data_IF_120898820451
#
_entry.id   IF_120898820451
#
_cell.length_a   1.000
_cell.length_b   1.000
_cell.length_c   1.000
_cell.angle_alpha   90.00
_cell.angle_beta   90.00
_cell.angle_gamma   90.00
#
_symmetry.space_group_name_H-M   'P 1'
#
loop_
_entity.id
_entity.type
_entity.pdbx_description
1 polymer ?
#
# COMPACT_ATOMS: atom_id res chain seq x y z
N UNK A 1 12.37 3.30 -13.05
CA UNK A 1 11.81 2.12 -12.68
C UNK A 1 10.58 2.31 -11.64
N UNK A 2 9.47 1.98 -11.95
CA UNK A 2 8.48 2.50 -10.78
C UNK A 2 9.08 1.33 -9.54
N UNK A 3 9.87 1.55 -8.94
CA UNK A 3 10.18 0.52 -7.49
C UNK A 3 9.21 0.92 -6.13
N UNK A 4 9.52 -0.03 -5.63
CA UNK A 4 8.14 0.24 -4.84
C UNK A 4 8.58 -0.73 -3.56
N UNK A 5 8.81 -1.82 -3.42
CA UNK A 5 9.54 -2.78 -2.57
C UNK A 5 11.02 -3.13 -2.76
N UNK A 6 11.61 -3.74 -1.65
CA UNK A 6 12.85 -5.26 -1.95
C UNK A 6 11.98 -6.47 -1.56
N UNK A 7 12.48 -7.32 -1.94
CA UNK A 7 12.10 -7.59 -3.35
C UNK A 7 10.92 -6.72 -4.43
N UNK A 8 11.40 -6.46 -5.26
CA UNK A 8 9.76 -6.31 -6.29
C UNK A 8 9.24 -7.77 -6.32
N UNK A 9 7.86 -7.21 -6.37
CA UNK A 9 6.91 -8.70 -6.46
C UNK A 9 6.84 -9.47 -7.73
N UNK A 10 7.77 -9.01 -9.29
CA UNK A 10 7.73 -9.72 -10.05
C UNK A 10 9.21 -10.75 -9.79
N UNK A 11 9.56 -10.96 -9.00
CA UNK A 11 10.97 -11.70 -8.55
C UNK A 11 10.17 -12.97 -7.65
N UNK A 12 9.31 -13.05 -7.53
CA UNK A 12 8.84 -14.12 -6.85
C UNK A 12 8.46 -15.50 -7.56
N UNK A 13 8.84 -16.46 -6.90
CA UNK A 13 9.06 -17.63 -7.57
C UNK A 13 8.44 -18.57 -7.02
N UNK A 14 8.08 -19.61 -7.63
CA UNK A 14 6.84 -21.19 -6.46
C UNK A 14 7.68 -21.50 -5.59
N UNK A 15 6.52 -21.03 -4.50
CA UNK A 15 7.09 -21.22 -2.63
C UNK A 15 5.72 -21.96 -2.31
N UNK A 16 6.05 -23.06 -1.40
CA UNK A 16 5.50 -23.58 -0.85
C UNK A 16 4.70 -23.44 0.71
N UNK A 17 3.52 -24.20 1.29
CA UNK A 17 3.38 -23.84 2.47
C UNK A 17 4.43 -24.32 3.63
N UNK A 18 4.88 -25.16 3.12
CA UNK A 18 6.32 -25.75 4.22
C UNK A 18 6.74 -24.60 4.66
N UNK A 19 7.44 -24.08 3.36
CA UNK A 19 8.80 -23.28 3.37
C UNK A 19 7.99 -21.62 3.97
N UNK A 20 7.16 -21.64 3.91
CA UNK A 20 5.62 -20.23 4.73
C UNK A 20 5.89 -20.62 5.91
N UNK A 21 5.57 -21.58 6.01
CA UNK A 21 4.93 -22.23 7.45
C UNK A 21 6.53 -21.89 8.39
N UNK A 22 7.50 -22.35 7.91
CA UNK A 22 9.07 -22.44 8.55
C UNK A 22 9.87 -21.07 8.39
N UNK A 23 9.34 -20.01 7.93
CA UNK A 23 9.68 -18.55 7.56
C UNK A 23 8.14 -18.09 8.60
N UNK A 24 7.08 -18.48 9.26
CA UNK A 24 6.28 -17.65 9.95
C UNK A 24 6.83 -18.24 11.13
N UNK A 25 7.71 -19.51 11.70
CA UNK A 25 8.41 -19.89 12.86
C UNK A 25 9.76 -19.25 12.82
N UNK A 26 10.60 -18.99 12.25
CA UNK A 26 11.16 -17.63 12.44
C UNK A 26 10.94 -16.48 12.56
N UNK A 27 9.93 -15.91 11.77
CA UNK A 27 9.40 -14.80 12.45
C UNK A 27 8.85 -14.64 13.96
N UNK A 28 8.69 -15.82 14.20
CA UNK A 28 7.86 -15.57 15.93
C UNK A 28 9.07 -15.47 16.92
N UNK A 29 10.36 -15.68 16.03
CA UNK A 29 11.36 -15.63 17.10
C UNK A 29 11.91 -13.92 17.34
N UNK A 30 11.30 -13.26 16.41
CA UNK A 30 11.96 -12.10 16.17
C UNK A 30 11.46 -11.47 17.01
N UNK A 31 12.17 -9.69 18.14
CA UNK A 31 12.14 -9.31 19.18
C UNK A 31 10.28 -8.73 18.94
N UNK A 32 10.08 -7.97 17.74
CA UNK A 32 9.11 -7.40 17.44
C UNK A 32 7.97 -8.31 17.50
N UNK A 33 6.56 -7.92 17.95
CA UNK A 33 5.33 -9.64 18.63
C UNK A 33 4.49 -9.01 17.80
N UNK A 34 3.96 -7.55 17.44
CA UNK A 34 3.15 -7.29 16.36
C UNK A 34 2.75 -7.86 15.23
N UNK A 35 1.60 -8.46 15.03
CA UNK A 35 0.92 -8.53 13.97
C UNK A 35 0.09 -8.10 12.81
N UNK A 36 0.80 -7.70 11.46
CA UNK A 36 -0.75 -6.90 10.62
C UNK A 36 -1.14 -7.70 9.94
N UNK A 37 -2.56 -7.89 9.59
CA UNK A 37 -3.46 -8.61 9.06
C UNK A 37 -3.86 -7.91 7.44
N UNK A 38 -3.56 -8.39 6.22
CA UNK A 38 -4.13 -7.87 4.94
C UNK A 38 -5.50 -8.73 4.48
N UNK A 39 -6.53 -8.10 4.61
CA UNK A 39 -7.68 -9.17 3.76
C UNK A 39 -7.79 -8.33 2.64
N UNK A 40 -7.69 -9.61 1.63
CA UNK A 40 -8.02 -9.36 -0.07
C UNK A 40 -9.27 -9.34 -0.28
N UNK A 41 -10.50 -8.33 -0.73
CA UNK A 41 -11.78 -8.86 -1.25
C UNK A 41 -11.53 -8.32 -2.56
N UNK A 42 -11.41 -9.50 -3.20
CA UNK A 42 -11.21 -9.45 -4.62
C UNK A 42 -12.17 -8.89 -5.73
N UNK A 43 -13.73 -8.50 -5.24
CA UNK A 43 -14.68 -8.25 -6.36
C UNK A 43 -15.22 -6.88 -5.95
N UNK A 44 -15.85 -6.30 -7.43
CA UNK A 44 -15.74 -5.06 -7.95
C UNK A 44 -17.09 -4.82 -8.70
N UNK A 45 -18.16 -3.91 -8.11
CA UNK A 45 -19.50 -3.91 -8.79
C UNK A 45 -18.88 -3.37 -10.44
N UNK A 46 -18.04 -2.97 -10.33
CA UNK A 46 -17.80 -2.38 -11.91
C UNK A 46 -15.99 -2.41 -11.74
N UNK A 47 -15.32 -2.40 -13.01
CA UNK A 47 -13.78 -2.92 -13.06
C UNK A 47 -13.67 -1.29 -13.44
N UNK A 48 -13.21 -0.64 -13.01
CA UNK A 48 -12.49 0.50 -13.47
C UNK A 48 -11.20 0.83 -14.37
N UNK A 49 -11.05 0.73 -15.27
CA UNK A 49 -10.51 0.88 -16.62
C UNK A 49 -8.92 1.10 -16.52
N UNK A 50 -8.72 2.19 -15.62
CA UNK A 50 -7.19 2.59 -14.88
C UNK A 50 -6.71 1.40 -13.95
N UNK A 51 -7.52 0.69 -13.54
CA UNK A 51 -7.20 -0.25 -12.43
C UNK A 51 -6.28 -1.81 -12.18
N UNK A 52 -5.03 -1.43 -11.62
CA UNK A 52 -3.91 -2.21 -11.86
C UNK A 52 -4.28 -3.22 -10.57
N UNK A 53 -4.93 -2.87 -9.79
CA UNK A 53 -5.58 -4.17 -8.53
C UNK A 53 -6.10 -5.38 -9.23
N UNK A 54 -5.46 -6.50 -8.41
CA UNK A 54 -5.93 -7.99 -8.52
C UNK A 54 -7.69 -7.99 -8.17
N UNK A 55 -8.51 -7.73 -8.91
CA UNK A 55 -10.12 -7.43 -9.31
C UNK A 55 -10.18 -8.14 -10.34
N UNK A 56 -11.80 -9.07 -9.29
CA UNK A 56 -12.34 -9.27 -10.80
C UNK A 56 -14.26 -8.48 -10.75
N UNK A 57 -14.69 -8.89 -11.12
CA UNK A 57 -16.34 -8.80 -11.73
C UNK A 57 -17.01 -9.42 -10.16
N UNK A 58 -17.83 -8.75 -9.69
CA UNK A 58 -18.92 -9.47 -8.67
C UNK A 58 -19.56 -10.82 -9.34
N UNK A 59 -19.16 -11.87 -7.97
CA UNK A 59 -19.51 -13.11 -8.27
C UNK A 59 -20.82 -13.17 -8.01
N UNK A 60 -21.44 -14.60 -8.03
CA UNK A 60 -22.79 -14.80 -7.24
C UNK A 60 -22.47 -14.77 -5.89
N UNK A 61 -23.89 -14.35 -4.79
CA UNK A 61 -23.83 -14.00 -3.67
C UNK A 61 -23.30 -15.59 -3.09
N UNK A 62 -23.07 -16.83 -3.57
CA UNK A 62 -23.24 -18.33 -3.20
C UNK A 62 -21.02 -18.01 -3.12
N UNK A 63 -20.66 -17.84 -4.15
CA UNK A 63 -19.29 -17.34 -3.89
C UNK A 63 -18.78 -16.67 -3.04
N UNK A 64 -19.16 -15.53 -3.00
CA UNK A 64 -18.85 -14.52 -2.08
C UNK A 64 -18.90 -15.02 -0.83
N UNK A 65 -20.15 -15.42 -0.40
CA UNK A 65 -20.40 -16.45 0.74
C UNK A 65 -18.94 -17.06 1.13
N UNK A 66 -18.81 -18.42 0.14
CA UNK A 66 -17.88 -19.86 0.30
C UNK A 66 -16.44 -18.60 0.01
N UNK A 67 -16.35 -17.49 -0.11
CA UNK A 67 -14.63 -16.78 -0.17
C UNK A 67 -14.87 -16.36 0.90
N UNK A 68 -15.84 -15.61 1.95
CA UNK A 68 -15.41 -15.28 2.92
C UNK A 68 -15.59 -16.36 3.90
N UNK A 69 -16.32 -17.17 3.92
CA UNK A 69 -16.02 -18.19 4.32
C UNK A 69 -14.76 -19.14 4.83
N UNK A 70 -14.15 -19.22 3.79
CA UNK A 70 -13.11 -19.55 3.39
C UNK A 70 -11.94 -18.43 4.43
N UNK A 71 -11.69 -17.36 4.23
CA UNK A 71 -11.41 -15.84 5.39
C UNK A 71 -11.47 -16.39 6.68
N UNK A 72 -12.80 -17.01 7.41
CA UNK A 72 -13.17 -17.69 8.47
C UNK A 72 -12.10 -18.97 8.87
N UNK A 73 -11.76 -19.68 7.78
CA UNK A 73 -11.39 -21.26 7.88
C UNK A 73 -9.85 -20.95 8.17
N UNK A 74 -9.67 -19.78 7.11
CA UNK A 74 -7.96 -19.83 7.47
C UNK A 74 -7.20 -19.55 8.90
N UNK A 75 -7.88 -18.62 9.66
CA UNK A 75 -7.71 -17.88 11.11
C UNK A 75 -7.19 -19.16 12.33
N UNK A 76 -7.30 -20.12 12.06
CA UNK A 76 -7.37 -21.44 12.95
C UNK A 76 -6.06 -21.79 12.75
N UNK A 77 -5.66 -21.83 11.33
CA UNK A 77 -4.61 -22.60 11.07
C UNK A 77 -2.83 -21.24 10.48
N UNK A 78 -3.45 -20.13 11.39
CA UNK A 78 -2.39 -19.01 11.58
C UNK A 78 -1.72 -19.04 13.14
N UNK A 79 -1.01 -18.71 13.78
CA UNK A 79 -0.24 -18.60 14.65
C UNK A 79 -0.84 -17.61 15.50
N UNK A 80 -1.54 -17.94 16.74
CA UNK A 80 -2.43 -16.54 17.56
C UNK A 80 -1.33 -16.32 18.82
N UNK A 81 -0.19 -16.48 19.08
CA UNK A 81 0.59 -15.76 20.01
C UNK A 81 0.88 -14.40 20.11
N UNK A 82 0.67 -13.78 18.84
CA UNK A 82 1.18 -12.85 18.47
C UNK A 82 -0.19 -11.32 18.56
N UNK A 83 0.15 -10.63 18.90
CA UNK A 83 -0.84 -9.38 19.17
C UNK A 83 -1.05 -8.07 17.82
N UNK A 84 -2.46 -8.63 17.79
CA UNK A 84 -2.79 -7.82 15.91
C UNK A 84 -2.53 -6.22 16.45
N UNK A 85 -1.35 -5.63 15.34
CA UNK A 85 -1.69 -4.17 15.47
C UNK A 85 -2.27 -3.04 14.70
N UNK A 86 -2.69 -4.31 13.56
CA UNK A 86 -3.29 -3.33 12.59
C UNK A 86 -4.21 -4.83 11.55
N UNK A 87 -5.19 -4.28 11.05
CA UNK A 87 -6.10 -4.96 10.24
C UNK A 87 -6.27 -4.10 8.76
N UNK A 88 -6.19 -4.51 7.93
CA UNK A 88 -6.23 -3.96 6.56
C UNK A 88 -7.07 -4.48 5.59
N UNK A 89 -8.44 -3.67 5.34
CA UNK A 89 -9.30 -4.59 4.09
C UNK A 89 -9.28 -3.67 2.83
N UNK A 90 -8.44 -4.72 1.69
CA UNK A 90 -8.33 -3.83 0.71
C UNK A 90 -8.75 -4.92 -0.44
N UNK A 91 -8.12 -4.29 -1.46
CA UNK A 91 -8.25 -5.33 -3.24
C UNK A 91 -8.51 -4.99 -4.08
N UNK A 92 -10.11 -5.51 -4.77
CA UNK A 92 -10.93 -4.92 -5.69
C UNK A 92 -11.69 -3.48 -4.90
N UNK A 93 -12.42 -4.47 -4.11
CA UNK A 93 -13.34 -2.80 -3.68
C UNK A 93 -14.01 -3.77 -2.02
N UNK A 94 -13.59 -3.91 -0.93
CA UNK A 94 -13.91 -4.58 -0.07
C UNK A 94 -15.86 -4.31 0.57
N UNK A 95 -16.26 -3.13 0.25
CA UNK A 95 -17.48 -2.77 0.29
C UNK A 95 -18.23 -2.99 -1.16
N UNK A 96 -18.21 -3.97 -1.91
CA UNK A 96 -18.90 -4.69 -3.09
C UNK A 96 -19.33 -6.00 -2.54
N UNK A 97 -19.22 -6.34 -1.35
CA UNK A 97 -19.81 -7.25 -0.21
C UNK A 97 -20.67 -6.72 0.53
N UNK A 98 -22.04 -7.54 0.92
CA UNK A 98 -22.37 -7.13 2.26
C UNK A 98 -21.49 -6.62 3.36
N UNK A 99 -22.08 -5.90 3.96
CA UNK A 99 -21.48 -5.11 5.28
C UNK A 99 -21.30 -6.36 6.23
N UNK A 100 -22.33 -6.81 6.82
CA UNK A 100 -22.17 -7.77 7.45
C UNK A 100 -21.44 -8.63 7.81
N UNK A 101 -21.03 -9.35 6.45
CA UNK A 101 -20.15 -10.72 6.16
C UNK A 101 -18.67 -9.89 6.82
N UNK A 102 -18.53 -8.88 6.39
CA UNK A 102 -17.28 -7.49 6.84
C UNK A 102 -17.23 -7.57 8.39
N UNK A 103 -18.72 -7.33 9.04
CA UNK A 103 -18.43 -7.44 10.47
C UNK A 103 -18.39 -8.43 11.13
N UNK A 104 -18.77 -9.57 10.50
CA UNK A 104 -18.72 -11.19 11.31
C UNK A 104 -17.62 -11.16 11.02
N UNK A 105 -16.73 -11.09 9.95
CA UNK A 105 -14.87 -11.25 9.71
C UNK A 105 -14.22 -10.43 10.39
N UNK A 106 -14.52 -9.38 11.14
CA UNK A 106 -13.90 -8.49 11.79
C UNK A 106 -13.76 -8.74 13.40
N UNK A 107 -15.14 -9.41 13.91
CA UNK A 107 -15.26 -9.59 14.82
C UNK A 107 -14.68 -11.13 15.33
N UNK A 108 -14.75 -11.69 14.17
CA UNK A 108 -14.45 -13.08 14.52
C UNK A 108 -12.25 -13.12 14.35
N UNK A 109 -11.78 -12.23 13.69
CA UNK A 109 -10.42 -11.56 13.66
C UNK A 109 -10.14 -11.56 15.20
N UNK A 110 -10.88 -10.63 15.97
CA UNK A 110 -10.54 -10.22 17.05
C UNK A 110 -10.67 -10.53 18.28
N UNK A 111 -11.43 -11.91 17.74
CA UNK A 111 -12.15 -12.63 18.98
C UNK A 111 -10.96 -13.92 18.97
N UNK A 112 -10.06 -14.08 17.76
CA UNK A 112 -9.35 -14.91 17.79
C UNK A 112 -8.01 -14.72 17.93
N UNK A 113 -7.55 -13.75 17.93
CA UNK A 113 -6.18 -13.18 18.13
C UNK A 113 -6.03 -11.93 19.78
N UNK A 114 -5.06 -11.87 20.03
CA UNK A 114 -4.95 -10.76 21.18
C UNK A 114 -5.18 -9.82 20.36
N UNK A 115 -5.00 -8.23 20.92
CA UNK A 115 -4.55 -7.13 20.39
C UNK A 115 -3.62 -6.46 21.00
N UNK A 116 -3.18 -5.32 20.35
CA UNK A 116 -2.59 -4.37 21.22
C UNK A 116 -3.63 -3.04 22.11
N UNK A 117 -3.21 -2.39 22.33
CA UNK A 117 -4.46 -0.93 23.15
C UNK A 117 -4.43 -0.57 21.94
N UNK A 118 -4.90 -0.26 21.01
CA UNK A 118 -5.88 0.43 19.97
C UNK A 118 -5.17 0.17 18.64
N UNK A 119 -5.28 -1.11 18.19
CA UNK A 119 -5.29 -1.15 16.65
C UNK A 119 -5.54 -0.52 15.79
N UNK A 120 -4.90 -0.17 14.26
CA UNK A 120 -5.83 0.18 13.58
C UNK A 120 -6.49 -0.69 12.71
N UNK A 121 -7.74 -0.29 12.37
CA UNK A 121 -8.69 -1.06 11.85
C UNK A 121 -9.33 -0.37 10.64
N UNK A 122 -8.55 -0.59 9.45
CA UNK A 122 -8.91 0.21 8.29
C UNK A 122 -9.63 -0.93 7.19
N UNK A 123 -10.15 -0.20 6.56
CA UNK A 123 -10.81 -0.49 5.00
C UNK A 123 -11.16 0.54 4.16
N UNK A 124 -10.92 -0.24 2.66
CA UNK A 124 -10.93 0.60 1.42
C UNK A 124 -12.47 0.92 1.27
N UNK A 125 -13.09 1.95 0.62
CA UNK A 125 -14.03 1.76 0.45
C UNK A 125 -14.58 2.69 -0.84
N UNK A 126 -15.18 2.38 -1.82
CA UNK A 126 -15.86 2.78 -2.79
C UNK A 126 -16.71 3.51 -2.88
N UNK A 127 -16.68 5.01 -2.64
CA UNK A 127 -17.89 5.73 -2.40
C UNK A 127 -19.37 5.48 -3.27
N UNK A 128 -19.22 5.28 -4.48
CA UNK A 128 -20.48 5.34 -5.64
C UNK A 128 -21.54 4.11 -5.31
N UNK A 129 -20.96 3.26 -4.30
CA UNK A 129 -21.97 2.13 -4.74
C UNK A 129 -22.08 2.24 -2.91
N UNK A 130 -21.87 2.56 -2.10
CA UNK A 130 -22.65 2.76 -0.48
C UNK A 130 -23.86 3.59 0.09
N UNK A 131 -24.91 3.61 0.21
CA UNK A 131 -25.86 4.02 0.63
C UNK A 131 -25.54 4.45 2.08
N UNK A 132 -26.29 5.87 2.52
CA UNK A 132 -26.44 5.87 3.93
C UNK A 132 -26.49 4.87 5.25
N UNK A 133 -27.29 3.75 4.62
CA UNK A 133 -27.41 2.69 5.27
C UNK A 133 -26.16 2.02 5.78
N UNK A 134 -25.44 1.88 4.20
CA UNK A 134 -24.09 1.28 4.72
C UNK A 134 -23.45 1.86 5.29
N UNK A 135 -22.99 3.40 5.05
CA UNK A 135 -22.19 4.00 5.73
C UNK A 135 -22.51 4.12 6.91
N UNK A 136 -23.46 4.02 7.82
CA UNK A 136 -23.53 3.92 9.12
C UNK A 136 -23.47 2.97 9.66
N UNK A 137 -24.01 1.41 8.68
CA UNK A 137 -23.17 -0.02 9.40
C UNK A 137 -21.68 -0.32 9.14
N UNK A 138 -20.86 0.39 8.42
CA UNK A 138 -19.87 0.32 8.07
C UNK A 138 -19.06 0.89 9.99
N UNK A 139 -19.40 2.22 10.26
CA UNK A 139 -19.36 2.40 11.39
C UNK A 139 -19.52 1.69 12.56
N UNK A 140 -19.88 0.98 12.78
CA UNK A 140 -20.49 -0.01 13.72
C UNK A 140 -19.76 -1.99 13.60
N UNK A 141 -18.73 -1.76 12.77
CA UNK A 141 -18.03 -2.67 12.11
C UNK A 141 -16.56 -2.69 12.97
N UNK A 142 -16.76 -1.65 13.65
CA UNK A 142 -15.15 -1.53 14.47
C UNK A 142 -13.41 -1.10 13.58
N UNK A 143 -14.38 -0.37 12.69
CA UNK A 143 -13.20 0.07 11.81
C UNK A 143 -13.25 1.97 12.42
N UNK A 144 -11.93 2.05 12.72
CA UNK A 144 -11.13 3.22 12.95
C UNK A 144 -10.40 4.24 12.39
N UNK A 145 -10.61 3.68 10.86
CA UNK A 145 -9.83 3.99 9.98
C UNK A 145 -10.50 3.56 8.33
N UNK A 146 -11.40 5.01 7.12
CA UNK A 146 -11.27 4.64 6.14
C UNK A 146 -10.76 5.40 5.13
N UNK A 147 -10.51 4.60 3.91
CA UNK A 147 -9.91 5.04 2.98
C UNK A 147 -10.83 5.22 2.20
N UNK A 148 -11.54 6.16 1.20
CA UNK A 148 -12.18 6.60 0.53
C UNK A 148 -11.89 6.77 -0.83
N UNK A 149 -12.02 5.63 -2.06
CA UNK A 149 -11.15 5.80 -2.92
C UNK A 149 -12.06 7.42 -4.03
N UNK A 150 -11.73 8.12 -4.07
CA UNK A 150 -12.49 9.05 -4.35
C UNK A 150 -11.93 9.38 -6.40
N UNK A 151 -10.45 9.53 -6.22
CA UNK A 151 -10.03 9.38 -7.42
C UNK A 151 -9.90 10.41 -8.41
N UNK A 152 -11.11 11.11 -8.50
CA UNK A 152 -11.35 12.46 -9.05
C UNK A 152 -12.91 12.86 -8.76
N UNK A 153 -13.41 14.12 -8.55
CA UNK A 153 -14.43 14.65 -8.95
C UNK A 153 -15.17 15.20 -9.83
N UNK A 154 -14.27 15.09 -10.74
CA UNK A 154 -14.95 15.44 -12.14
C UNK A 154 -15.88 14.01 -12.85
N UNK A 155 -16.73 14.27 -12.78
CA UNK A 155 -18.03 13.54 -13.48
C UNK A 155 -17.14 12.86 -14.89
N UNK A 156 -17.08 13.36 -15.66
CA UNK A 156 -16.50 13.45 -17.40
C UNK A 156 -15.08 12.50 -17.20
N UNK A 157 -14.20 13.02 -16.23
CA UNK A 157 -12.95 12.13 -16.22
C UNK A 157 -13.36 10.31 -15.25
N UNK A 158 -14.65 10.56 -13.76
CA UNK A 158 -14.28 9.66 -13.92
C UNK A 158 -15.79 8.52 -14.73
N UNK A 159 -16.25 9.05 -15.73
CA UNK A 159 -17.11 8.35 -16.54
C UNK A 159 -16.16 7.44 -17.99
N UNK A 160 -15.14 8.28 -18.19
CA UNK A 160 -14.11 8.36 -18.90
C UNK A 160 -13.19 6.59 -18.56
N UNK A 161 -12.73 6.47 -17.26
CA UNK A 161 -12.60 5.66 -16.66
C UNK A 161 -13.60 4.25 -16.46
N UNK A 162 -15.01 4.66 -16.31
CA UNK A 162 -15.88 3.86 -15.63
C UNK A 162 -16.04 3.50 -14.17
N UNK A 163 -16.02 4.75 -13.91
CA UNK A 163 -15.77 4.58 -12.50
C UNK A 163 -17.16 5.34 -11.70
N UNK A 164 -18.20 5.24 -11.44
CA UNK A 164 -18.91 5.75 -10.55
C UNK A 164 -18.46 6.61 -9.31
N UNK A 165 -19.50 8.28 -9.45
CA UNK A 165 -19.06 8.66 -8.79
C UNK A 165 -19.78 8.90 -7.33
N UNK A 166 -19.59 9.83 -6.23
CA UNK A 166 -20.02 9.19 -4.68
C UNK A 166 -21.55 9.33 -4.78
N UNK A 167 -22.03 8.21 -4.58
CA UNK A 167 -23.77 8.17 -4.15
C UNK A 167 -24.62 9.26 -3.23
N UNK A 168 -22.96 9.97 -1.85
CA UNK A 168 -24.00 10.89 -1.32
C UNK A 168 -22.88 12.25 -0.97
N UNK A 169 -22.95 13.46 -1.26
CA UNK A 169 -22.06 14.38 -0.51
C UNK A 169 -21.15 13.73 0.28
N UNK A 170 -19.88 14.52 -0.25
CA UNK A 170 -18.85 14.08 0.59
C UNK A 170 -18.40 14.52 1.95
N UNK A 171 -19.42 15.64 1.94
CA UNK A 171 -19.49 16.40 3.13
C UNK A 171 -20.20 16.08 4.03
N UNK A 172 -21.67 15.05 3.74
CA UNK A 172 -22.62 14.04 4.23
C UNK A 172 -21.50 12.72 4.82
N UNK A 173 -20.77 12.36 4.51
CA UNK A 173 -20.26 11.25 4.50
C UNK A 173 -18.97 11.29 5.76
N UNK A 174 -18.65 12.58 5.54
CA UNK A 174 -17.64 13.29 6.65
C UNK A 174 -17.88 13.66 7.80
N UNK A 175 -19.16 14.04 7.67
CA UNK A 175 -19.73 14.66 9.40
C UNK A 175 -20.07 13.05 9.84
N UNK A 176 -21.06 12.17 9.23
CA UNK A 176 -20.71 11.06 9.60
C UNK A 176 -20.03 10.29 10.82
N UNK A 177 -18.71 10.01 9.50
CA UNK A 177 -17.59 9.20 10.55
C UNK A 177 -16.66 10.32 11.11
N UNK A 178 -17.21 11.35 11.12
CA UNK A 178 -16.10 12.37 12.45
C UNK A 178 -17.36 11.96 13.55
N UNK A 179 -18.58 12.19 13.47
CA UNK A 179 -19.35 11.98 14.67
C UNK A 179 -19.12 10.91 15.14
N UNK A 180 -18.51 9.38 14.82
CA UNK A 180 -17.77 8.37 15.10
C UNK A 180 -16.25 8.36 15.72
N UNK A 181 -15.78 9.76 15.53
CA UNK A 181 -14.27 9.20 15.74
C UNK A 181 -13.40 8.67 14.67
N UNK A 182 -13.42 8.28 13.23
CA UNK A 182 -13.17 7.94 12.66
C UNK A 182 -12.50 8.45 11.59
N UNK A 183 -11.06 7.82 11.21
CA UNK A 183 -10.06 8.80 10.64
C UNK A 183 -10.35 8.31 9.24
N UNK A 184 -10.44 9.68 8.16
CA UNK A 184 -10.75 9.60 7.11
C UNK A 184 -9.46 10.01 5.92
N UNK A 185 -8.85 8.80 5.20
CA UNK A 185 -8.17 9.17 4.04
C UNK A 185 -8.88 8.98 2.97
N UNK A 186 -8.65 10.01 2.07
CA UNK A 186 -8.79 10.40 0.47
C UNK A 186 -7.78 9.79 -0.59
N UNK A 187 -8.36 9.03 -1.43
CA UNK A 187 -7.34 8.71 -2.55
C UNK A 187 -7.82 9.31 -3.61
N UNK A 188 -6.97 9.80 -4.65
CA UNK A 188 -6.68 10.81 -5.69
C UNK A 188 -5.80 9.75 -6.58
N UNK A 189 -6.35 9.90 -7.89
CA UNK A 189 -5.40 9.32 -9.12
C UNK A 189 -5.15 10.72 -10.45
N UNK A 190 -4.15 11.35 -10.23
CA UNK A 190 -3.93 12.20 -11.23
C UNK A 190 -2.78 11.04 -11.99
N UNK A 191 -3.10 12.15 -13.90
CA UNK A 191 -2.83 11.35 -14.79
C UNK A 191 -4.00 10.67 -15.98
N UNK A 192 -5.30 11.06 -15.52
CA UNK A 192 -6.33 9.92 -15.87
C UNK A 192 -6.75 10.92 -16.92
N UNK A 193 -7.08 10.26 -18.45
CA UNK A 193 -7.65 10.86 -19.54
C UNK A 193 -8.78 12.17 -19.12
N UNK A 194 -8.50 13.32 -19.92
CA UNK A 194 -9.42 14.63 -19.72
C UNK A 194 -8.76 15.46 -18.47
N UNK A 195 -8.35 14.92 -17.50
CA UNK A 195 -7.26 15.54 -16.32
C UNK A 195 -6.75 16.69 -17.19
N UNK A 196 -6.92 17.97 -16.39
CA UNK A 196 -6.02 19.02 -16.83
C UNK A 196 -5.61 19.97 -15.22
N UNK A 197 -4.31 20.52 -15.48
CA UNK A 197 -3.33 20.55 -14.21
C UNK A 197 -5.08 21.53 -13.17
N UNK A 198 -5.41 22.74 -14.00
CA UNK A 198 -6.41 23.14 -13.42
C UNK A 198 -7.51 22.11 -12.70
N UNK A 199 -8.67 21.39 -13.35
CA UNK A 199 -9.20 20.83 -12.77
C UNK A 199 -8.92 19.76 -11.74
N UNK A 200 -7.43 19.51 -11.55
CA UNK A 200 -7.31 17.96 -10.74
C UNK A 200 -6.70 19.51 -9.86
N UNK A 201 -6.49 20.54 -10.09
CA UNK A 201 -6.20 21.88 -8.69
C UNK A 201 -7.29 21.73 -8.01
N UNK A 202 -8.82 22.24 -8.52
CA UNK A 202 -9.75 21.98 -7.86
C UNK A 202 -10.16 20.74 -7.18
N UNK A 203 -9.90 19.72 -7.41
CA UNK A 203 -10.05 18.69 -6.89
C UNK A 203 -9.16 18.81 -5.69
N UNK A 204 -8.14 19.07 -5.85
CA UNK A 204 -7.16 19.36 -4.52
C UNK A 204 -8.17 20.19 -3.51
N UNK A 205 -8.55 21.18 -4.05
CA UNK A 205 -8.92 22.40 -3.16
C UNK A 205 -10.21 22.15 -2.48
N UNK A 206 -11.18 21.42 -3.23
CA UNK A 206 -11.92 20.93 -2.66
C UNK A 206 -12.07 19.83 -1.44
N UNK A 207 -10.78 18.36 -2.01
CA UNK A 207 -10.12 17.92 -0.67
C UNK A 207 -10.05 18.49 0.72
N UNK A 208 -9.03 20.10 0.35
CA UNK A 208 -8.45 20.50 1.95
C UNK A 208 -10.06 21.20 2.31
N UNK A 209 -11.44 21.71 1.70
CA UNK A 209 -12.45 22.18 2.75
C UNK A 209 -12.70 20.71 3.35
N UNK A 210 -13.00 19.63 2.52
CA UNK A 210 -13.44 18.36 3.17
C UNK A 210 -12.22 18.14 4.42
N UNK A 211 -11.21 18.54 5.01
CA UNK A 211 -10.03 18.55 5.97
C UNK A 211 -10.47 17.01 6.46
N UNK A 212 -9.21 16.02 5.23
CA UNK A 212 -9.49 14.27 5.56
C UNK A 212 -7.91 14.78 6.58
N UNK A 213 -8.21 13.27 7.35
CA UNK A 213 -6.61 13.34 7.57
C UNK A 213 -5.35 12.58 7.39
N UNK A 214 -5.82 12.15 6.34
CA UNK A 214 -5.13 11.66 5.08
C UNK A 214 -5.37 11.65 3.55
N UNK A 215 -4.77 12.09 2.63
CA UNK A 215 -4.74 12.15 1.13
C UNK A 215 -3.39 11.66 0.75
N UNK A 216 -4.08 10.62 -0.34
CA UNK A 216 -3.31 10.16 -1.37
C UNK A 216 -3.11 10.44 -2.78
N UNK A 217 -2.20 10.73 -3.38
CA UNK A 217 -1.93 11.12 -4.96
C UNK A 217 -1.10 10.34 -5.35
N UNK A 218 -1.91 9.02 -6.20
CA UNK A 218 -0.81 8.03 -6.56
C UNK A 218 -1.19 8.58 -8.74
N UNK A 219 0.14 8.48 -9.03
CA UNK A 219 0.55 8.58 -10.10
C UNK A 219 -0.33 7.45 -11.06
N UNK A 220 -1.31 7.83 -11.86
CA UNK A 220 -1.69 6.86 -13.00
C UNK A 220 -0.45 5.96 -13.89
N UNK A 221 -0.52 4.76 -13.75
CA UNK A 221 0.96 4.31 -13.98
C UNK A 221 -0.49 3.21 -15.46
N UNK A 222 0.38 3.83 -16.86
CA UNK A 222 -0.15 2.74 -18.04
C UNK A 222 0.70 1.85 -18.43
N UNK A 223 -0.18 0.55 -18.10
CA UNK A 223 0.74 -0.65 -18.42
C UNK A 223 -0.49 -1.65 -19.33
N UNK A 224 -0.52 -1.37 -20.71
CA UNK A 224 -1.61 -1.81 -21.35
C UNK A 224 -0.91 -3.31 -21.83
N UNK A 225 -0.02 -3.56 -21.35
CA UNK A 225 0.92 -5.06 -21.77
C UNK A 225 0.13 -6.04 -20.50
N UNK A 226 0.08 -5.55 -19.47
CA UNK A 226 -0.68 -6.23 -17.96
C UNK A 226 -1.83 -5.89 -17.83
N UNK A 227 -2.41 -5.07 -18.40
CA UNK A 227 -3.60 -4.90 -18.20
C UNK A 227 -4.50 -4.33 -19.10
N UNK A 228 -5.05 -5.16 -20.15
CA UNK A 228 -5.74 -4.77 -21.51
C UNK A 228 -7.06 -3.52 -21.48
N UNK A 229 -7.34 -3.55 -20.32
CA UNK A 229 -8.72 -2.55 -20.26
C UNK A 229 -8.17 -1.07 -20.48
N UNK A 230 -7.02 -0.61 -19.86
CA UNK A 230 -5.89 0.35 -20.11
C UNK A 230 -5.95 0.85 -21.30
N UNK A 231 -5.95 0.00 -22.55
CA UNK A 231 -5.91 0.73 -23.68
C UNK A 231 -7.07 1.14 -24.54
N UNK A 232 -7.98 1.42 -23.79
CA UNK A 232 -9.38 2.10 -23.64
C UNK A 232 -8.95 3.44 -23.31
N UNK A 233 -8.12 3.80 -22.59
CA UNK A 233 -8.40 5.21 -21.99
C UNK A 233 -6.97 5.93 -23.40
N UNK A 234 -6.22 5.33 -23.64
CA UNK A 234 -5.58 5.98 -25.11
C UNK A 234 -6.10 6.64 -25.71
N UNK A 235 -7.49 6.15 -26.27
CA UNK A 235 -8.18 7.31 -27.26
C UNK A 235 -8.42 8.20 -26.65
N UNK A 236 -8.81 8.25 -25.67
CA UNK A 236 -9.13 9.72 -24.83
C UNK A 236 -8.11 10.55 -24.92
N UNK A 237 -7.17 10.27 -25.01
CA UNK A 237 -5.66 11.52 -24.42
C UNK A 237 -5.54 11.61 -23.18
N UNK A 238 -4.24 10.48 -23.08
CA UNK A 238 -3.42 10.60 -21.15
C UNK A 238 -2.58 12.02 -21.27
N UNK A 239 -2.45 12.17 -19.79
CA UNK A 239 -1.90 13.46 -19.71
C UNK A 239 0.01 13.37 -20.09
N UNK A 240 0.55 14.03 -20.66
CA UNK A 240 2.07 13.80 -21.07
C UNK A 240 2.67 13.79 -19.79
N UNK A 241 4.14 13.85 -19.43
CA UNK A 241 4.58 13.46 -18.30
C UNK A 241 4.97 15.08 -17.73
N UNK A 242 5.16 16.07 -18.56
CA UNK A 242 5.15 17.77 -17.85
C UNK A 242 3.91 17.60 -17.18
N UNK A 243 2.70 17.48 -18.19
CA UNK A 243 1.06 17.99 -17.12
C UNK A 243 1.47 17.28 -15.98
N UNK A 244 1.45 15.85 -15.92
CA UNK A 244 1.35 14.99 -14.93
C UNK A 244 2.57 15.65 -13.37
N UNK A 245 3.55 16.19 -13.96
CA UNK A 245 4.49 16.52 -12.84
C UNK A 245 3.68 18.09 -12.68
N UNK A 246 3.39 18.80 -13.39
CA UNK A 246 3.20 20.13 -13.20
C UNK A 246 1.16 19.69 -12.40
N UNK A 247 0.80 18.94 -12.64
CA UNK A 247 -0.85 18.31 -11.51
C UNK A 247 -0.08 18.21 -9.96
N UNK A 248 0.88 17.32 -10.51
CA UNK A 248 1.78 17.02 -8.75
C UNK A 248 2.16 18.00 -8.19
N UNK A 249 2.91 18.59 -8.90
CA UNK A 249 3.72 19.96 -7.71
C UNK A 249 3.03 20.61 -7.89
N UNK A 250 1.65 21.29 -8.28
CA UNK A 250 0.94 22.17 -7.74
C UNK A 250 0.12 21.49 -6.87
N UNK A 251 -0.98 20.66 -6.98
CA UNK A 251 -1.67 20.09 -5.41
C UNK A 251 -0.54 19.93 -4.49
N UNK A 252 0.32 19.70 -4.27
CA UNK A 252 1.62 19.07 -3.32
C UNK A 252 1.72 20.14 -2.83
N UNK A 253 1.89 21.44 -3.55
CA UNK A 253 2.50 23.29 -3.24
C UNK A 253 0.83 23.52 -2.51
N UNK A 254 -0.69 23.16 -2.91
CA UNK A 254 -1.68 23.59 -2.14
C UNK A 254 -1.72 22.68 -0.82
N UNK A 255 -1.59 21.66 -0.53
CA UNK A 255 -1.72 20.61 0.67
C UNK A 255 -0.48 21.14 1.93
N UNK A 256 0.72 21.74 1.17
CA UNK A 256 1.74 22.22 2.57
C UNK A 256 1.08 23.61 2.72
N UNK A 257 0.48 24.61 1.91
CA UNK A 257 0.22 25.60 2.22
C UNK A 257 -1.23 25.25 3.14
N UNK A 258 -1.78 24.28 3.39
CA UNK A 258 -3.36 24.21 4.11
C UNK A 258 -2.85 23.01 5.17
N UNK A 259 -1.15 22.83 5.37
CA UNK A 259 -0.48 22.07 6.80
C UNK A 259 -0.61 20.82 6.55
N UNK A 260 -0.73 20.07 5.31
CA UNK A 260 -0.28 19.12 5.54
C UNK A 260 1.03 18.78 4.84
N UNK A 261 1.81 17.32 5.52
CA UNK A 261 2.73 17.30 5.53
C UNK A 261 3.40 16.03 4.77
N UNK A 262 4.20 16.07 3.64
CA UNK A 262 4.52 15.02 2.88
C UNK A 262 4.89 13.77 3.57
N UNK A 263 4.56 12.92 3.62
CA UNK A 263 5.30 11.04 3.70
C UNK A 263 5.49 10.49 2.78
N UNK A 264 6.41 10.44 2.34
CA UNK A 264 7.06 9.48 1.23
C UNK A 264 6.96 9.98 -0.05
N UNK A 265 6.34 9.43 -0.91
CA UNK A 265 6.24 9.82 -2.51
C UNK A 265 4.69 10.35 -2.90
N UNK A 266 3.87 10.26 -2.26
CA UNK A 266 2.39 10.12 -2.72
C UNK A 266 1.49 9.98 -1.40
N UNK A 267 1.37 10.09 -0.16
CA UNK A 267 0.97 10.66 1.11
C UNK A 267 0.96 12.16 1.62
N UNK A 268 -0.06 12.52 1.59
CA UNK A 268 0.29 13.70 2.73
C UNK A 268 -1.45 13.63 3.96
N UNK A 269 -0.27 14.36 4.64
CA UNK A 269 -0.90 13.75 6.46
C UNK A 269 -0.90 15.35 7.12
N UNK A 270 -2.14 15.14 7.94
CA UNK A 270 -2.15 16.22 9.24
C UNK A 270 -1.01 16.26 9.99
N UNK A 271 -0.33 17.01 10.90
CA UNK A 271 1.44 17.32 11.07
C UNK A 271 0.84 15.86 12.80
N UNK A 272 -0.38 15.81 13.14
CA UNK A 272 -0.51 14.79 14.19
C UNK A 272 -0.72 13.94 14.12
N UNK A 273 -0.56 13.47 12.69
CA UNK A 273 -0.88 12.04 12.25
C UNK A 273 0.30 11.00 12.69
N UNK A 274 0.05 9.78 13.33
CA UNK A 274 1.17 8.96 13.66
C UNK A 274 2.16 8.83 12.26
N UNK A 275 1.74 8.62 11.11
CA UNK A 275 2.80 8.76 10.02
C UNK A 275 3.85 9.92 10.43
N UNK A 276 3.25 11.19 10.22
CA UNK A 276 3.93 12.07 10.53
C UNK A 276 4.92 12.06 11.49
N UNK A 277 4.40 11.59 12.97
CA UNK A 277 5.39 11.17 14.45
C UNK A 277 6.14 10.11 13.88
N UNK A 278 5.79 9.42 13.04
CA UNK A 278 6.79 8.21 12.88
C UNK A 278 8.24 8.51 11.74
N UNK A 279 7.46 9.32 10.52
CA UNK A 279 8.63 10.15 10.22
C UNK A 279 9.74 10.63 10.93
N UNK A 280 9.16 12.05 11.75
CA UNK A 280 10.08 12.59 12.74
C UNK A 280 10.91 11.82 13.26
N UNK A 281 10.53 10.61 13.92
CA UNK A 281 11.21 9.93 14.98
C UNK A 281 11.98 8.56 14.19
N UNK A 282 12.24 8.55 12.97
CA UNK A 282 12.62 7.56 12.03
C UNK A 282 12.20 6.51 12.07
N UNK A 283 10.79 6.11 12.56
CA UNK A 283 10.08 4.97 12.57
C UNK A 283 9.17 4.66 11.67
N UNK A 284 9.35 5.63 10.55
CA UNK A 284 8.39 5.15 9.03
C UNK A 284 9.12 4.04 8.49
N UNK A 285 7.77 3.19 8.08
CA UNK A 285 8.05 1.78 7.47
C UNK A 285 7.43 1.45 6.71
N UNK A 286 7.31 1.12 5.73
CA UNK A 286 6.30 0.45 4.35
C UNK A 286 6.43 -0.79 4.08
N UNK A 287 5.01 -1.47 4.03
CA UNK A 287 4.83 -3.05 3.46
C UNK A 287 3.98 -2.39 2.23
N UNK A 288 3.21 -3.52 1.45
CA UNK A 288 2.44 -3.72 0.28
C UNK A 288 0.98 -3.07 0.13
N UNK A 289 0.72 -2.74 1.56
CA UNK A 289 -0.16 -1.95 1.76
C UNK A 289 -0.29 0.25 1.77
N UNK A 290 1.15 0.10 1.88
CA UNK A 290 1.54 1.63 1.75
C UNK A 290 2.49 2.07 3.26
N UNK A 291 2.45 3.42 3.51
CA UNK A 291 3.29 3.69 4.64
C UNK A 291 2.58 3.32 5.75
N UNK A 292 3.62 2.98 7.41
CA UNK A 292 3.07 2.67 8.36
C UNK A 292 4.19 2.82 9.37
N UNK A 293 3.68 2.78 10.54
CA UNK A 293 4.56 2.69 11.79
C UNK A 293 5.18 1.13 11.90
N UNK A 294 6.17 1.47 12.45
CA UNK A 294 6.77 0.32 12.78
C UNK A 294 6.32 -1.03 13.45
N UNK A 295 5.05 0.00 14.40
CA UNK A 295 4.14 -1.40 15.58
C UNK A 295 3.33 -2.39 14.95
N UNK A 296 3.05 -1.31 13.55
CA UNK A 296 2.03 -2.44 12.91
C UNK A 296 2.73 -3.09 11.25
N UNK A 297 3.77 -3.14 11.68
CA UNK A 297 4.84 -3.81 10.10
C UNK A 297 5.67 -4.96 10.44
N UNK A 298 6.19 -5.65 11.39
CA UNK A 298 6.76 -6.53 11.69
C UNK A 298 6.41 -7.68 11.17
N UNK A 299 5.56 -8.44 10.72
CA UNK A 299 4.64 -8.94 10.28
C UNK A 299 3.59 -8.63 9.64
N UNK A 300 3.59 -8.99 8.30
CA UNK A 300 1.90 -8.66 7.55
C UNK A 300 1.43 -10.22 7.40
N UNK A 301 0.07 -11.18 7.52
CA UNK A 301 -0.45 -12.25 7.35
C UNK A 301 -1.38 -11.65 6.24
N UNK A 302 -1.09 -11.85 4.69
CA UNK A 302 -2.03 -11.50 3.86
C UNK A 302 -3.05 -12.74 3.48
N UNK A 303 -4.20 -12.36 3.81
CA UNK A 303 -5.65 -13.56 3.73
C UNK A 303 -6.04 -12.94 2.42
N UNK A 304 -6.67 -14.39 1.96
CA UNK A 304 -7.44 -14.29 0.26
C UNK A 304 -6.71 -14.00 -0.74
N UNK A 305 -7.21 -14.52 -1.96
CA UNK A 305 -6.23 -14.18 -2.92
C UNK A 305 -5.70 -13.75 -3.54
N UNK A 306 -4.30 -13.86 -3.64
CA UNK A 306 -2.88 -12.94 -4.07
C UNK A 306 -2.55 -12.08 -2.91
N UNK A 307 -3.17 -12.01 -2.08
CA UNK A 307 -3.04 -11.54 -0.83
C UNK A 307 -1.42 -11.72 -0.92
N UNK A 308 -0.53 -11.00 -0.06
CA UNK A 308 0.89 -10.82 -0.20
C UNK A 308 2.21 -10.96 1.90
N UNK A 309 1.69 -12.15 2.07
CA UNK A 309 2.20 -12.31 3.52
C UNK A 309 3.72 -11.55 3.59
N UNK A 310 4.24 -10.67 4.51
CA UNK A 310 5.45 -9.97 4.63
C UNK A 310 6.11 -10.30 5.98
N UNK A 311 7.43 -11.50 6.19
CA UNK A 311 7.47 -12.17 7.37
C UNK A 311 9.14 -11.48 7.28
N UNK A 312 10.02 -11.74 8.14
CA UNK A 312 11.17 -11.01 8.28
C UNK A 312 11.91 -11.73 7.26
N UNK A 313 11.89 -13.27 6.79
CA UNK A 313 12.70 -13.99 6.64
C UNK A 313 12.08 -14.19 4.76
N UNK A 314 11.04 -13.72 4.59
CA UNK A 314 10.34 -14.37 3.37
C UNK A 314 9.10 -13.11 2.56
N UNK A 315 8.93 -13.11 1.49
CA UNK A 315 7.50 -12.88 1.29
C UNK A 315 6.60 -14.37 0.51
N UNK A 316 5.12 -14.33 1.20
CA UNK A 316 4.64 -15.23 0.14
C UNK A 316 3.10 -15.10 -0.23
N UNK A 317 2.64 -15.57 -1.57
CA UNK A 317 1.27 -14.83 -2.07
C UNK A 317 0.60 -16.25 -2.53
N UNK A 318 -0.50 -15.68 -2.09
CA UNK A 318 -1.79 -16.90 -2.32
C UNK A 318 -2.17 -16.81 -3.89
N UNK A 319 -2.37 -17.91 -3.97
CA UNK A 319 -3.06 -18.16 -5.53
C UNK A 319 -4.25 -17.23 -5.77
N UNK A 320 -3.97 -16.17 -6.63
CA UNK A 320 -4.93 -15.89 -7.72
C UNK A 320 -6.50 -16.11 -7.86
N UNK A 321 -6.70 -17.81 -8.06
CA UNK A 321 -7.68 -18.82 -8.19
C UNK A 321 -8.62 -18.49 -7.25
N UNK A 322 -10.05 -17.73 -7.31
CA UNK A 322 -11.01 -17.77 -6.36
C UNK A 322 -11.62 -19.23 -6.23
N UNK A 323 -11.92 -20.15 -6.99
CA UNK A 323 -12.10 -21.37 -6.92
C UNK A 323 -10.85 -22.33 -6.00
N UNK A 324 -10.00 -22.54 -6.60
CA UNK A 324 -8.57 -23.03 -6.10
C UNK A 324 -8.33 -22.69 -4.30
N UNK A 325 -8.44 -21.00 -3.63
CA UNK A 325 -8.32 -20.43 -2.89
C UNK A 325 -9.36 -21.39 -1.79
N UNK A 326 -10.87 -21.47 -2.51
CA UNK A 326 -11.69 -21.27 -1.02
C UNK A 326 -11.76 -23.12 -1.16
N UNK A 327 -11.14 -24.03 -2.17
CA UNK A 327 -11.43 -25.11 -2.44
C UNK A 327 -9.77 -25.94 -1.36
N UNK A 328 -8.94 -25.30 -1.14
CA UNK A 328 -7.90 -25.14 -0.86
C UNK A 328 -8.01 -25.50 1.21
N UNK A 329 -8.28 -24.11 1.30
CA UNK A 329 -8.79 -23.71 2.46
C UNK A 329 -9.51 -24.50 2.83
N UNK A 330 -10.79 -24.77 2.44
CA UNK A 330 -11.87 -26.00 3.08
C UNK A 330 -11.48 -27.46 3.14
N UNK A 331 -10.09 -27.82 2.50
CA UNK A 331 -9.21 -28.98 3.20
C UNK A 331 -8.27 -28.59 4.48
N UNK A 332 -8.72 -27.50 4.85
CA UNK A 332 -7.61 -26.75 5.97
C UNK A 332 -5.82 -27.00 6.00
N UNK A 333 -6.19 -26.48 4.30
CA UNK A 333 -4.82 -26.31 4.15
C UNK A 333 -4.43 -24.93 3.62
N UNK A 334 -3.27 -24.27 3.31
CA UNK A 334 -2.63 -23.47 3.17
C UNK A 334 -3.00 -23.39 1.28
N UNK A 335 -3.31 -21.44 1.00
CA UNK A 335 -2.72 -21.11 -0.64
C UNK A 335 -2.14 -20.60 -1.36
N UNK A 336 -0.79 -21.03 -0.61
CA UNK A 336 0.23 -20.25 -0.72
C UNK A 336 0.74 -21.03 -2.30
N UNK A 337 1.39 -20.23 -3.45
CA UNK A 337 2.07 -20.42 -4.73
C UNK A 337 3.39 -20.03 -5.02
N UNK A 338 3.12 -19.03 -4.60
CA UNK A 338 4.98 -17.80 -5.20
C UNK A 338 5.24 -17.24 -3.75
N UNK A 339 6.69 -16.54 -3.98
CA UNK A 339 7.31 -16.09 -2.56
C UNK A 339 8.68 -15.89 -2.89
N UNK A 340 9.18 -15.37 -1.89
CA UNK A 340 10.78 -15.17 -1.81
C UNK A 340 11.33 -15.54 -0.38
N UNK A 341 12.28 -15.92 -0.63
CA UNK A 341 13.10 -16.24 0.56
C UNK A 341 14.29 -15.27 0.15
N UNK A 342 14.39 -14.14 1.63
CA UNK A 342 15.46 -13.50 1.68
C UNK A 342 16.46 -13.63 2.77
N UNK A 343 17.80 -14.04 1.91
CA UNK A 343 19.05 -14.36 2.66
C UNK A 343 19.48 -13.14 4.06
N UNK A 344 20.24 -13.82 4.62
CA UNK A 344 20.48 -12.43 5.97
C UNK A 344 20.77 -11.17 5.16
N UNK A 345 22.13 -11.40 3.84
CA UNK A 345 22.23 -10.33 3.40
C UNK A 345 21.10 -9.43 2.69
N UNK A 346 19.92 -9.98 2.00
CA UNK A 346 19.04 -9.60 1.28
C UNK A 346 18.10 -8.96 2.26
N UNK A 347 17.69 -9.40 3.45
CA UNK A 347 17.62 -9.28 4.64
C UNK A 347 17.99 -7.60 5.23
N UNK A 348 19.39 -7.23 5.06
CA UNK A 348 19.91 -5.92 5.23
C UNK A 348 20.04 -4.62 4.03
N UNK A 349 20.06 -6.13 2.58
CA UNK A 349 19.75 -4.86 1.72
C UNK A 349 18.03 -4.57 1.73
N UNK A 350 16.93 -4.95 2.20
CA UNK A 350 15.74 -4.61 2.71
C UNK A 350 15.76 -3.28 3.77
N UNK A 351 16.72 -3.58 4.96
CA UNK A 351 16.23 -2.06 5.52
C UNK A 351 16.71 -1.10 4.94
N UNK A 352 18.18 -1.26 4.52
CA UNK A 352 18.75 -0.07 3.63
C UNK A 352 17.47 0.79 2.99
N UNK A 353 17.25 -0.25 2.17
CA UNK A 353 16.34 0.68 0.76
C UNK A 353 15.21 1.11 1.29
N UNK A 354 14.42 0.48 2.39
CA UNK A 354 13.25 0.76 3.12
C UNK A 354 13.74 1.96 3.72
N UNK A 355 14.84 2.04 4.53
CA UNK A 355 15.51 3.64 5.16
C UNK A 355 15.25 4.59 4.41
N UNK A 356 16.15 4.36 3.09
CA UNK A 356 16.05 5.65 2.06
C UNK A 356 14.60 5.98 1.97
N UNK A 357 13.90 4.66 1.42
CA UNK A 357 12.58 5.00 0.63
C UNK A 357 11.64 5.73 1.64
N UNK A 358 11.83 5.55 2.85
CA UNK A 358 10.47 6.11 4.02
C UNK A 358 11.11 7.09 4.12
N UNK A 359 12.23 7.83 4.99
CA UNK A 359 12.94 8.54 5.38
C UNK A 359 13.95 9.48 4.41
N UNK A 360 13.65 9.27 3.17
CA UNK A 360 15.01 10.09 2.28
C UNK A 360 16.12 10.02 2.66
N UNK A 361 16.82 9.47 3.48
CA UNK A 361 17.77 9.50 4.15
C UNK A 361 18.02 7.89 4.40
N UNK A 362 19.90 8.09 4.89
CA UNK A 362 20.65 6.84 5.68
C UNK A 362 21.47 7.46 6.32
N UNK A 363 21.54 6.99 7.82
CA UNK A 363 22.54 7.54 8.59
C UNK A 363 22.92 5.67 8.67
N UNK A 364 24.50 5.97 8.03
CA UNK A 364 24.73 4.60 8.21
C UNK A 364 25.51 4.06 9.25
N UNK A 365 25.52 4.66 10.46
CA UNK A 365 26.15 4.46 11.60
C UNK A 365 24.94 4.19 12.52
N UNK A 366 23.57 4.43 12.41
CA UNK A 366 22.30 4.80 13.31
C UNK A 366 21.55 3.60 12.37
N UNK A 367 21.71 3.21 11.71
CA UNK A 367 21.79 1.71 11.01
C UNK A 367 22.56 0.60 11.21
N UNK A 368 23.88 0.92 11.19
CA UNK A 368 24.45 0.00 12.20
C UNK A 368 24.01 -0.88 13.30
N UNK A 369 24.40 0.47 14.05
CA UNK A 369 23.42 -0.05 15.60
C UNK A 369 22.70 -0.72 15.96
N UNK A 370 21.24 -0.28 14.83
CA UNK A 370 19.85 -0.82 14.75
C UNK A 370 19.93 -2.31 14.74
N UNK A 371 20.93 -2.75 13.56
CA UNK A 371 20.89 -3.93 12.90
C UNK A 371 21.64 -5.00 13.73
N UNK A 372 22.87 -4.22 14.22
CA UNK A 372 24.05 -4.88 14.92
C UNK A 372 25.32 -5.30 14.45
N UNK A 373 25.35 -4.62 12.96
CA UNK A 373 26.45 -5.21 11.72
C UNK A 373 27.20 -3.86 11.84
N UNK A 374 28.16 -3.98 10.93
CA UNK A 374 29.04 -3.01 10.60
C UNK A 374 28.56 -2.44 9.56
N UNK A 375 28.92 -0.81 9.50
CA UNK A 375 28.72 0.20 8.33
C UNK A 375 29.64 -0.59 6.94
N UNK A 376 30.47 -1.50 6.72
CA UNK A 376 30.84 -1.77 5.96
C UNK A 376 30.06 -3.01 5.19
N UNK A 377 29.49 -3.91 6.20
CA UNK A 377 29.02 -5.22 5.96
C UNK A 377 27.05 -4.23 5.14
N UNK A 378 26.80 -3.21 5.40
CA UNK A 378 25.47 -2.88 5.26
C UNK A 378 25.92 -2.20 3.50
N UNK A 379 26.61 -1.34 3.48
CA UNK A 379 27.38 -1.19 2.12
C UNK A 379 27.81 -1.96 1.32
N UNK A 380 28.56 -3.79 1.84
CA UNK A 380 28.22 -4.77 1.18
C UNK A 380 27.04 -5.31 0.51
N UNK A 381 26.34 -5.42 1.33
CA UNK A 381 25.53 -6.04 1.52
C UNK A 381 24.13 -6.01 -0.20
N UNK A 382 24.28 -4.41 -0.26
CA UNK A 382 23.84 -3.45 -1.30
C UNK A 382 24.56 -3.46 -2.47
N UNK A 383 24.01 -2.99 -3.46
CA UNK A 383 24.73 -2.02 -4.57
C UNK A 383 25.37 -1.17 -4.75
N UNK A 384 26.13 -0.20 -3.72
CA UNK A 384 26.29 0.64 -2.84
C UNK A 384 27.95 1.08 -4.07
N UNK A 385 27.80 1.93 -4.87
CA UNK A 385 28.85 2.14 -6.16
C UNK A 385 28.87 3.61 -5.73
N UNK A 386 29.66 4.08 -4.99
CA UNK A 386 30.35 5.66 -5.09
C UNK A 386 30.17 6.21 -6.30
N UNK A 387 30.58 6.15 -7.13
CA UNK A 387 30.52 6.46 -8.46
C UNK A 387 29.34 6.92 -8.99
N UNK A 388 28.13 5.71 -9.00
CA UNK A 388 26.89 6.31 -9.67
C UNK A 388 26.29 7.08 -8.35
N UNK A 389 26.56 7.21 -6.90
CA UNK A 389 26.23 8.62 -5.53
C UNK A 389 26.97 9.77 -6.55
N UNK A 390 28.26 9.65 -6.92
CA UNK A 390 28.49 10.95 -7.18
C UNK A 390 27.70 11.26 -8.48
N UNK A 391 27.33 10.87 -9.39
CA UNK A 391 26.34 11.06 -10.28
C UNK A 391 25.36 11.41 -9.81
N UNK A 392 24.43 11.00 -9.07
CA UNK A 392 23.29 11.69 -8.85
C UNK A 392 23.78 12.93 -8.00
N UNK A 393 24.82 12.85 -7.12
CA UNK A 393 25.00 14.38 -6.34
C UNK A 393 25.17 15.22 -7.46
N UNK A 394 25.60 15.06 -8.47
CA UNK A 394 26.72 15.93 -9.31
C UNK A 394 25.21 16.14 -10.14
N UNK A 395 24.15 15.79 -10.43
CA UNK A 395 22.82 16.18 -10.79
C UNK A 395 22.19 17.17 -9.70
N UNK A 396 22.33 16.87 -8.57
CA UNK A 396 21.82 17.61 -7.75
C UNK A 396 20.53 17.10 -6.71
N UNK A 397 20.72 15.52 -6.62
CA UNK A 397 19.56 14.81 -6.48
C UNK A 397 19.78 14.16 -5.06
N UNK A 398 21.03 14.33 -4.61
CA UNK A 398 21.62 13.72 -3.16
C UNK A 398 22.67 14.52 -2.87
N UNK A 399 23.10 14.48 -1.38
CA UNK A 399 23.79 14.39 -0.44
C UNK A 399 24.48 13.37 0.09
N UNK A 400 25.83 12.94 -0.05
CA UNK A 400 26.39 11.93 0.51
C UNK A 400 28.05 11.93 1.00
N UNK A 401 27.76 11.38 2.04
CA UNK A 401 29.53 11.24 2.76
C UNK A 401 29.66 10.00 2.79
N UNK A 402 30.55 9.13 3.65
CA UNK A 402 31.12 8.07 4.20
C UNK A 402 30.21 7.43 5.42
N UNK A 403 29.46 8.51 6.02
CA UNK A 403 28.59 7.82 7.12
C UNK A 403 26.86 8.57 6.83
N UNK A 404 26.53 9.29 5.77
CA UNK A 404 25.42 9.57 5.29
C UNK A 404 24.73 9.45 3.98
N UNK A 405 23.20 9.70 3.55
CA UNK A 405 23.11 9.89 2.07
C UNK A 405 21.57 10.47 2.55
N UNK A 406 21.22 11.69 1.89
CA UNK A 406 20.22 12.15 2.45
C UNK A 406 19.55 12.69 0.86
N UNK A 407 18.53 12.42 0.50
CA UNK A 407 17.38 13.20 -0.75
C UNK A 407 17.50 14.68 -0.83
N UNK A 408 18.04 15.35 -1.36
CA UNK A 408 17.70 16.78 -1.49
C UNK A 408 16.31 17.00 -2.22
N UNK A 409 16.00 18.38 -1.85
CA UNK A 409 14.39 18.69 -2.25
C UNK A 409 13.61 18.06 -3.70
N UNK A 410 14.93 18.42 -4.28
CA UNK A 410 14.66 18.43 -5.87
C UNK A 410 14.70 16.94 -6.12
N UNK A 411 15.92 16.04 -5.51
CA UNK A 411 15.84 14.32 -5.98
C UNK A 411 14.72 14.04 -5.03
N UNK A 412 13.64 14.04 -4.14
CA UNK A 412 13.23 13.99 -3.38
C UNK A 412 11.71 12.86 -4.21
N UNK A 413 11.59 13.90 -5.81
CA UNK A 413 10.98 12.75 -6.75
C UNK A 413 11.76 11.46 -7.47
N UNK A 414 13.15 11.38 -7.12
CA UNK A 414 13.84 10.37 -7.76
C UNK A 414 14.36 9.55 -6.54
N UNK A 415 13.81 9.25 -5.22
CA UNK A 415 14.30 8.30 -4.37
C UNK A 415 13.82 7.03 -4.82
N UNK A 416 12.76 6.65 -5.34
CA UNK A 416 13.33 5.07 -6.38
C UNK A 416 14.07 4.85 -7.09
N UNK A 417 14.73 6.13 -8.07
CA UNK A 417 15.84 5.57 -8.82
C UNK A 417 17.22 5.50 -7.82
N UNK A 418 17.49 6.15 -6.84
CA UNK A 418 18.80 6.06 -5.70
C UNK A 418 18.22 4.81 -5.24
N UNK A 419 17.05 4.50 -4.60
CA UNK A 419 16.64 3.31 -4.41
C UNK A 419 16.97 2.01 -5.04
N UNK A 420 16.62 2.15 -6.38
CA UNK A 420 16.57 0.87 -7.15
C UNK A 420 18.07 1.11 -7.36
N UNK A 421 19.48 1.74 -7.01
CA UNK A 421 20.41 1.63 -7.60
C UNK A 421 21.47 0.90 -6.55
N UNK A 422 20.92 0.97 -5.06
CA UNK A 422 21.01 -0.06 -4.14
C UNK A 422 21.10 -1.36 -4.19
N UNK A 423 19.82 -1.58 -5.11
CA UNK A 423 19.47 -2.85 -5.19
C UNK A 423 20.10 -3.72 -6.46
N UNK A 424 20.85 -4.97 -5.98
CA UNK A 424 21.45 -5.85 -6.51
C UNK A 424 20.75 -6.42 -7.53
N UNK A 425 19.47 -6.64 -7.42
CA UNK A 425 18.59 -7.50 -8.51
C UNK A 425 18.20 -6.66 -9.79
N UNK A 426 18.30 -5.30 -8.80
CA UNK A 426 17.85 -4.37 -10.61
C UNK A 426 19.25 -4.19 -11.36
N UNK A 427 20.31 -4.27 -10.92
CA UNK A 427 21.77 -4.54 -11.85
C UNK A 427 21.42 -4.71 -13.14
N UNK A 428 20.91 -6.38 -13.19
CA UNK A 428 21.17 -7.22 -14.70
C UNK A 428 19.53 -7.11 -14.96
N UNK A 429 18.33 -6.72 -14.21
CA UNK A 429 16.93 -6.92 -14.05
C UNK A 429 16.25 -7.12 -15.40
N UNK A 430 16.12 -8.34 -16.04
CA UNK A 430 15.16 -9.07 -17.20
C UNK A 430 14.00 -8.16 -17.09
N UNK A 431 12.94 -7.81 -16.04
CA UNK A 431 11.64 -7.32 -15.82
C UNK A 431 11.45 -5.63 -16.13
N UNK A 432 10.48 -5.58 -16.94
CA UNK A 432 10.06 -4.22 -17.47
C UNK A 432 9.22 -3.53 -16.52
N UNK A 433 9.44 -2.21 -16.24
CA UNK A 433 8.87 -1.48 -15.03
C UNK A 433 7.88 -0.23 -15.55
N UNK A 434 7.20 0.17 -15.10
CA UNK A 434 6.45 1.24 -15.64
C UNK A 434 7.45 2.09 -15.27
N UNK A 435 7.23 3.64 -15.93
CA UNK A 435 7.19 5.45 -15.68
C UNK A 435 6.51 5.55 -14.84
N UNK A 436 6.97 5.94 -13.56
CA UNK A 436 5.80 6.96 -12.99
C UNK A 436 5.78 8.40 -13.62
N UNK A 437 6.73 8.77 -14.10
CA UNK A 437 6.69 10.54 -14.62
C UNK A 437 7.26 9.96 -15.91
#
# INVERSE_FOLDING_TARGET
PRYTSYPPANYFEPFTNARYLEAVQQSNQASEHALSFYLHIPFCRHLCHYCGCNSYPMARPEIIESYVEALHLILPLLDKDRPIAQIHYGGGSPTAIPVALIKELNAHLLSSFPAIDRPEIAIECHPGYLSEKDWLQLTECGFNRLSIGVQDFNIEVLKTVNRRPSLLPMEDIFILLREKGISINLDFLYGLPKQTVENFTRNIEQAILLSPDRLVMFSYAHVPWINKRQLLLEKSGLPDNHEKRTMFDTAAGLLHKSGYQSIGMDHFVRPNDELSIAMQTKKLHRNFQGYCTRRTTAQVYGLGVTAISQLESAYAQNTKDIPHYIKTISKGELSITKGYALSPTEQLTREVIETLMCNGCIDWRDLSKRLHVSVSTLKAATAYDEKKLSGFADDGLIYYTDDYLEMTTAGSAFVRNVAASLDKLMLHSPHSYSKPL
#
